data_IF_222663829271
#
_entry.id   IF_222663829271
#
_cell.length_a   1.000
_cell.length_b   1.000
_cell.length_c   1.000
_cell.angle_alpha   90.00
_cell.angle_beta   90.00
_cell.angle_gamma   90.00
#
_symmetry.space_group_name_H-M   'P 1'
#
loop_
_entity.id
_entity.type
_entity.pdbx_description
1 polymer ?
#
# COMPACT_ATOMS: atom_id res chain seq x y z
N UNK A 1 -8.20 -5.99 -4.16
CA UNK A 1 -7.03 -5.42 -4.64
C UNK A 1 -6.51 -7.18 -5.43
N UNK A 2 -6.16 -7.13 -6.57
CA UNK A 2 -5.67 -8.11 -7.23
C UNK A 2 -3.89 -8.26 -6.52
N UNK A 3 -3.98 -9.26 -6.37
CA UNK A 3 -2.43 -10.07 -6.43
C UNK A 3 -1.77 -10.76 -6.76
N UNK A 4 -0.64 -10.64 -6.91
CA UNK A 4 0.45 -12.28 -7.80
C UNK A 4 0.87 -12.93 -6.65
N UNK A 5 0.36 -14.40 -6.73
CA UNK A 5 0.72 -15.14 -6.03
C UNK A 5 2.07 -15.70 -6.81
N UNK A 6 3.06 -16.59 -6.11
CA UNK A 6 4.46 -17.13 -6.46
C UNK A 6 3.52 -18.51 -6.45
N UNK A 7 3.68 -19.16 -7.66
CA UNK A 7 2.98 -20.69 -7.71
C UNK A 7 2.05 -20.81 -8.02
N UNK A 8 1.13 -19.93 -7.98
CA UNK A 8 -0.45 -19.79 -8.37
C UNK A 8 -0.99 -19.54 -10.03
N UNK A 9 -1.77 -19.55 -9.99
CA UNK A 9 -2.42 -19.35 -11.93
C UNK A 9 -2.93 -18.36 -11.14
N UNK A 10 -1.99 -17.30 -11.80
CA UNK A 10 -2.17 -15.42 -11.73
C UNK A 10 -3.01 -15.17 -13.03
N UNK A 11 -3.74 -14.34 -13.36
CA UNK A 11 -4.62 -13.94 -14.64
C UNK A 11 -4.37 -12.64 -13.97
N UNK A 12 -4.16 -11.70 -15.25
CA UNK A 12 -3.93 -10.28 -15.34
C UNK A 12 -5.09 -9.82 -15.23
N UNK A 13 -5.48 -8.62 -14.23
CA UNK A 13 -7.04 -8.04 -14.09
C UNK A 13 -7.46 -7.21 -15.01
N UNK A 14 -6.56 -6.37 -16.16
CA UNK A 14 -6.48 -5.67 -17.30
C UNK A 14 -6.81 -6.47 -18.88
N UNK A 15 -6.32 -7.67 -18.73
CA UNK A 15 -6.34 -8.43 -20.33
C UNK A 15 -6.92 -10.05 -20.20
N UNK A 16 -6.58 -10.16 -18.90
CA UNK A 16 -6.82 -12.09 -18.80
C UNK A 16 -5.66 -13.06 -19.14
N UNK A 17 -4.30 -12.14 -19.50
CA UNK A 17 -3.40 -12.68 -19.87
C UNK A 17 -2.92 -13.33 -18.67
N UNK A 18 -1.72 -14.09 -19.08
CA UNK A 18 -1.44 -15.09 -17.68
C UNK A 18 0.61 -15.16 -17.63
N UNK A 19 0.58 -14.11 -19.02
CA UNK A 19 2.46 -13.75 -18.74
C UNK A 19 2.32 -12.69 -18.26
N UNK A 20 3.83 -12.86 -17.12
CA UNK A 20 4.65 -11.79 -16.48
C UNK A 20 5.40 -11.79 -16.23
N UNK A 21 6.19 -10.61 -15.71
CA UNK A 21 7.39 -10.21 -15.81
C UNK A 21 7.57 -9.87 -14.47
N UNK A 22 7.87 -10.87 -13.53
CA UNK A 22 8.17 -10.50 -12.13
C UNK A 22 9.22 -10.10 -11.56
N UNK A 23 8.92 -8.77 -11.01
CA UNK A 23 9.74 -7.84 -10.05
C UNK A 23 9.80 -8.38 -8.46
N UNK A 24 10.66 -7.55 -7.96
CA UNK A 24 10.57 -7.88 -6.20
C UNK A 24 9.63 -7.54 -5.56
N UNK A 25 8.81 -6.26 -5.83
CA UNK A 25 7.63 -6.10 -5.41
C UNK A 25 6.41 -6.23 -5.99
N UNK A 26 6.12 -6.41 -7.24
CA UNK A 26 5.41 -6.05 -8.23
C UNK A 26 5.76 -7.44 -9.42
N UNK A 27 4.48 -7.40 -10.15
CA UNK A 27 4.10 -8.69 -11.40
C UNK A 27 3.45 -7.51 -12.30
N UNK A 28 4.18 -7.00 -13.16
CA UNK A 28 3.66 -6.88 -14.47
C UNK A 28 3.13 -7.52 -15.88
N UNK A 29 2.12 -7.30 -16.02
CA UNK A 29 1.76 -7.88 -17.45
C UNK A 29 2.23 -7.88 -18.60
N UNK A 30 3.18 -8.87 -19.46
CA UNK A 30 3.59 -8.79 -20.87
C UNK A 30 3.11 -8.67 -21.59
N UNK A 31 1.72 -8.74 -21.21
CA UNK A 31 0.62 -8.38 -22.80
C UNK A 31 0.47 -6.53 -23.13
N UNK A 32 -0.17 -6.40 -21.93
CA UNK A 32 -0.86 -4.62 -21.68
C UNK A 32 -0.50 -3.57 -20.90
N UNK A 33 1.10 -4.54 -19.79
CA UNK A 33 1.90 -3.77 -19.05
C UNK A 33 1.00 -3.53 -18.05
N UNK A 34 -0.18 -3.50 -17.53
CA UNK A 34 -0.93 -3.42 -16.09
C UNK A 34 0.08 -4.43 -14.86
N UNK A 35 0.46 -3.45 -13.85
CA UNK A 35 1.38 -4.43 -12.68
C UNK A 35 0.15 -4.09 -11.26
N UNK A 36 0.58 -5.35 -10.38
CA UNK A 36 -0.08 -5.41 -9.51
C UNK A 36 1.06 -6.01 -8.59
N UNK A 37 0.40 -5.75 -7.09
CA UNK A 37 1.57 -6.24 -6.19
C UNK A 37 1.67 -7.67 -5.64
N UNK A 38 2.91 -7.88 -5.44
CA UNK A 38 2.67 -9.54 -5.01
C UNK A 38 2.05 -9.70 -3.70
N UNK A 39 1.70 -11.00 -3.35
CA UNK A 39 1.09 -10.83 -2.31
C UNK A 39 2.14 -10.92 -0.89
N UNK A 40 3.30 -11.37 -1.20
CA UNK A 40 4.44 -10.85 0.45
C UNK A 40 4.23 -9.24 0.07
N UNK A 41 4.08 -8.94 -0.59
CA UNK A 41 3.89 -7.39 -0.45
C UNK A 41 2.62 -6.54 -0.49
N UNK A 42 1.42 -7.40 -0.22
CA UNK A 42 0.15 -6.67 -0.41
C UNK A 42 0.08 -5.59 0.73
N UNK A 43 0.63 -5.51 1.78
CA UNK A 43 0.70 -4.56 2.58
C UNK A 43 1.24 -2.58 2.19
N UNK A 44 1.85 -2.98 1.08
CA UNK A 44 2.52 -1.88 0.61
C UNK A 44 1.37 -0.71 0.00
N UNK A 45 0.33 -1.09 -0.56
CA UNK A 45 -1.07 -0.66 -0.74
C UNK A 45 -1.69 -0.36 0.26
N UNK A 46 -1.59 -0.90 1.82
CA UNK A 46 -2.00 -0.39 3.01
C UNK A 46 -0.90 0.96 3.62
N UNK A 47 -0.70 1.77 2.75
CA UNK A 47 0.11 3.30 3.13
C UNK A 47 -0.63 3.42 4.44
N UNK A 48 0.15 4.11 5.48
CA UNK A 48 -0.55 4.36 6.87
C UNK A 48 -1.27 5.36 6.25
N UNK A 49 -2.65 5.09 6.98
CA UNK A 49 -4.02 6.21 6.60
C UNK A 49 -3.40 7.40 7.71
N UNK A 50 -2.52 8.24 7.54
CA UNK A 50 -1.79 9.25 8.39
C UNK A 50 -3.49 10.10 8.44
N UNK A 51 -3.97 9.93 9.32
CA UNK A 51 -5.43 10.14 10.02
C UNK A 51 -4.71 11.85 10.24
N UNK A 52 -4.88 12.88 9.99
CA UNK A 52 -4.98 13.85 11.30
C UNK A 52 -6.05 13.57 12.57
N UNK A 53 -5.24 13.67 13.55
CA UNK A 53 -6.40 13.56 15.06
C UNK A 53 -6.64 15.57 15.13
N UNK A 54 -7.73 15.90 15.03
CA UNK A 54 -7.79 17.33 15.65
C UNK A 54 -7.67 17.13 17.23
N UNK A 55 -5.92 17.75 17.51
CA UNK A 55 -5.15 18.05 18.54
C UNK A 55 -7.01 18.44 19.29
N UNK A 56 -7.70 17.90 20.24
CA UNK A 56 -8.41 18.50 21.14
C UNK A 56 -7.34 19.07 22.58
N UNK A 57 -6.92 20.53 22.67
CA UNK A 57 -6.22 20.76 23.83
C UNK A 57 -7.01 19.96 25.17
N UNK A 58 -5.78 18.62 25.24
CA UNK A 58 -5.61 18.26 26.63
C UNK A 58 -5.45 19.45 27.39
N UNK A 59 -5.96 19.94 28.50
CA UNK A 59 -5.37 21.08 29.36
C UNK A 59 -4.29 21.14 29.63
N UNK A 60 -3.47 22.42 29.36
CA UNK A 60 -2.13 22.71 29.42
C UNK A 60 -1.66 22.23 30.53
N UNK A 61 -0.89 21.50 30.69
CA UNK A 61 -0.36 21.14 31.90
C UNK A 61 0.32 22.69 32.74
N UNK A 62 0.08 22.90 33.63
CA UNK A 62 0.45 24.19 34.04
C UNK A 62 2.30 25.07 34.29
N UNK A 63 2.86 24.07 33.72
CA UNK A 63 4.38 24.16 33.80
C UNK A 63 4.75 24.42 32.46
N UNK A 64 3.90 25.16 31.36
CA UNK A 64 3.97 25.77 30.15
C UNK A 64 3.62 27.15 29.75
N UNK A 65 3.12 27.51 31.20
CA UNK A 65 2.97 29.00 31.51
C UNK A 65 4.48 30.00 30.80
N UNK A 66 4.37 30.63 30.39
CA UNK A 66 5.39 31.87 29.86
C UNK A 66 5.90 32.56 31.39
N UNK A 67 6.53 32.59 32.12
CA UNK A 67 7.42 33.29 33.00
C UNK A 67 7.52 34.35 32.45
N UNK A 68 6.30 35.58 33.44
CA UNK A 68 6.38 37.01 33.26
C UNK A 68 8.20 37.26 34.22
#
# INVERSE_FOLDING_TARGET
MPLYHVGGQNHCPGCGGQQWIVGRMMAECGYCGSAIPMESFSTYSAAPRIARRNHMPEEQAPELRPVE
#
